data_IF_245499398983
#
_entry.id   IF_245499398983
#
_cell.length_a   1.000
_cell.length_b   1.000
_cell.length_c   1.000
_cell.angle_alpha   90.00
_cell.angle_beta   90.00
_cell.angle_gamma   90.00
#
_symmetry.space_group_name_H-M   'P 1'
#
loop_
_entity.id
_entity.type
_entity.pdbx_description
1 polymer ?
#
# COMPACT_ATOMS: atom_id res chain seq x y z
N UNK A 1 5.47 -12.60 11.08
CA UNK A 1 5.49 -11.90 9.91
C UNK A 1 6.97 -11.03 10.05
N UNK A 2 7.71 -11.32 9.39
CA UNK A 2 8.74 -9.77 8.73
C UNK A 2 7.91 -8.41 8.20
N UNK A 3 8.02 -6.87 9.28
CA UNK A 3 7.53 -6.34 9.02
C UNK A 3 8.84 -5.25 8.88
N UNK A 4 8.47 -4.23 8.24
CA UNK A 4 9.74 -2.77 8.60
C UNK A 4 9.25 -2.35 9.37
N UNK A 5 9.96 -2.11 10.31
CA UNK A 5 9.83 -1.15 11.74
C UNK A 5 11.10 -0.10 11.88
N UNK A 6 11.78 0.21 10.86
CA UNK A 6 12.40 1.23 11.08
C UNK A 6 11.87 2.27 10.82
N UNK A 7 12.77 3.44 10.66
CA UNK A 7 12.42 5.13 10.92
C UNK A 7 11.62 5.02 9.10
N UNK A 8 10.79 5.71 9.45
CA UNK A 8 9.67 5.99 8.17
C UNK A 8 9.96 7.01 7.31
N UNK A 9 10.30 8.25 7.97
CA UNK A 9 10.56 9.62 7.54
C UNK A 9 12.22 9.91 6.36
N UNK A 10 12.95 8.73 7.39
CA UNK A 10 14.39 8.48 6.29
C UNK A 10 14.23 7.48 5.04
N UNK A 11 12.80 6.55 4.78
CA UNK A 11 12.29 6.11 3.57
C UNK A 11 11.92 7.34 2.76
N UNK A 12 11.10 7.72 3.18
CA UNK A 12 10.33 9.13 2.49
C UNK A 12 11.40 10.18 1.96
N UNK A 13 12.09 10.66 2.54
CA UNK A 13 13.40 11.69 2.26
C UNK A 13 14.27 10.49 0.61
N UNK A 14 14.14 9.17 1.21
CA UNK A 14 14.87 9.28 0.31
C UNK A 14 14.06 8.25 -1.28
N UNK A 15 13.06 8.25 -1.11
CA UNK A 15 11.99 7.43 -1.94
C UNK A 15 11.35 8.15 -2.38
N UNK A 16 10.92 9.25 -2.01
CA UNK A 16 9.93 10.37 -2.30
C UNK A 16 8.52 9.63 -1.30
N UNK A 17 7.47 10.94 -1.92
CA UNK A 17 6.44 10.73 -0.89
C UNK A 17 5.48 9.52 -1.52
N UNK A 18 5.53 8.75 0.05
CA UNK A 18 4.49 7.11 0.19
C UNK A 18 3.65 7.37 1.03
N UNK A 19 2.43 7.59 0.51
CA UNK A 19 1.04 7.62 1.36
C UNK A 19 1.01 6.51 2.29
N UNK A 20 1.05 5.47 2.05
CA UNK A 20 1.05 4.66 2.81
C UNK A 20 1.53 4.22 4.29
N UNK A 21 2.66 4.74 3.48
CA UNK A 21 3.85 4.68 4.78
C UNK A 21 3.91 5.40 6.38
N UNK A 22 3.57 6.95 5.79
CA UNK A 22 3.62 7.78 6.91
C UNK A 22 2.68 9.35 5.66
N UNK A 23 2.04 9.91 6.63
CA UNK A 23 1.35 11.10 6.76
C UNK A 23 2.17 12.31 6.98
N UNK A 24 3.04 12.09 7.72
CA UNK A 24 3.83 13.05 8.14
C UNK A 24 5.20 13.56 6.86
N UNK A 25 5.45 15.03 6.71
CA UNK A 25 6.65 15.48 6.23
C UNK A 25 7.39 15.37 6.79
N UNK A 26 8.62 15.33 6.06
CA UNK A 26 10.78 16.15 6.98
C UNK A 26 10.82 17.28 6.48
N UNK A 27 11.27 17.87 7.48
CA UNK A 27 11.35 19.56 7.28
C UNK A 27 13.22 19.08 6.51
N UNK A 28 13.80 17.82 6.57
CA UNK A 28 14.67 17.75 6.15
C UNK A 28 14.71 17.52 4.25
N UNK A 29 15.26 18.13 3.48
CA UNK A 29 15.23 18.33 1.84
C UNK A 29 15.87 17.31 1.44
N UNK A 30 17.13 17.18 1.99
CA UNK A 30 18.03 16.01 1.46
C UNK A 30 17.83 14.60 1.41
N UNK A 31 18.16 13.83 1.03
CA UNK A 31 18.37 12.63 0.93
C UNK A 31 19.53 11.70 2.76
N UNK A 32 18.92 11.02 3.22
CA UNK A 32 19.29 11.03 3.92
C UNK A 32 20.79 10.34 4.31
N UNK A 33 21.67 10.77 5.53
CA UNK A 33 23.39 10.39 5.52
C UNK A 33 24.18 11.68 5.49
N UNK A 34 25.20 11.87 5.79
CA UNK A 34 26.41 12.80 6.21
C UNK A 34 26.54 13.36 5.01
N UNK A 35 26.54 12.34 3.48
CA UNK A 35 26.54 12.85 2.45
C UNK A 35 25.77 12.76 1.35
N UNK A 36 24.42 13.53 2.15
CA UNK A 36 23.38 13.77 1.56
C UNK A 36 22.76 14.61 1.05
N UNK A 37 22.69 14.17 -0.56
CA UNK A 37 22.64 15.30 -1.81
C UNK A 37 21.06 15.81 -1.94
N UNK A 38 20.81 16.63 -2.38
CA UNK A 38 19.16 17.58 -3.18
C UNK A 38 19.10 16.27 -3.53
N UNK A 39 17.60 15.69 -3.59
CA UNK A 39 17.38 14.69 -4.54
C UNK A 39 16.96 14.98 -5.86
N UNK A 40 16.55 16.23 -6.47
CA UNK A 40 17.24 16.13 -7.64
C UNK A 40 18.67 15.50 -8.24
N UNK A 41 19.90 16.15 -7.72
CA UNK A 41 20.82 15.92 -7.53
C UNK A 41 21.33 14.88 -7.78
N UNK A 42 20.84 13.66 -6.71
CA UNK A 42 20.91 12.46 -6.33
C UNK A 42 20.57 11.18 -7.60
N UNK A 43 18.83 11.61 -8.04
CA UNK A 43 18.29 10.84 -9.09
C UNK A 43 18.97 11.38 -10.54
N UNK A 44 19.52 12.21 -10.85
CA UNK A 44 20.37 12.53 -12.16
C UNK A 44 21.71 11.87 -12.32
N UNK A 45 22.06 11.28 -10.65
CA UNK A 45 23.76 10.49 -10.86
C UNK A 45 23.29 9.00 -10.79
N UNK A 46 22.00 8.36 -10.61
CA UNK A 46 21.18 6.84 -10.86
C UNK A 46 21.36 6.55 -12.09
N UNK A 47 22.39 5.05 -12.53
CA UNK A 47 22.19 4.73 -13.57
C UNK A 47 21.12 3.87 -13.34
N UNK A 48 20.70 3.32 -15.39
CA UNK A 48 19.29 2.62 -15.39
C UNK A 48 18.74 1.90 -14.15
N UNK A 49 19.85 0.89 -13.59
CA UNK A 49 19.32 -0.05 -12.88
C UNK A 49 19.28 0.53 -11.85
N UNK A 50 19.84 1.66 -10.97
CA UNK A 50 19.18 2.57 -9.79
C UNK A 50 17.87 3.07 -10.08
N UNK A 51 17.52 3.81 -11.07
CA UNK A 51 16.46 4.16 -11.36
C UNK A 51 14.68 2.97 -10.68
N UNK A 52 15.68 1.94 -11.90
CA UNK A 52 14.38 0.62 -11.78
C UNK A 52 14.41 0.10 -10.26
N UNK A 53 15.17 -0.34 -9.36
CA UNK A 53 15.70 -0.68 -8.27
C UNK A 53 15.02 0.54 -7.36
N UNK A 54 14.95 1.71 -7.53
CA UNK A 54 14.09 2.92 -6.74
C UNK A 54 12.50 2.90 -6.65
N UNK A 55 12.04 2.77 -8.09
CA UNK A 55 10.41 2.54 -8.30
C UNK A 55 9.93 0.87 -7.76
N UNK A 56 10.58 0.62 -7.61
CA UNK A 56 10.33 -1.09 -7.28
C UNK A 56 10.64 -0.60 -5.36
N UNK A 57 11.42 0.03 -5.12
CA UNK A 57 11.53 0.40 -3.55
C UNK A 57 10.38 1.29 -2.97
N UNK A 58 9.57 2.01 -3.60
CA UNK A 58 8.72 2.73 -3.57
C UNK A 58 7.42 1.84 -3.17
N UNK A 59 7.18 1.41 -4.27
CA UNK A 59 6.31 0.08 -4.66
C UNK A 59 6.38 -0.86 -3.07
N UNK A 60 7.53 -1.24 -2.68
CA UNK A 60 7.47 -2.02 -1.53
C UNK A 60 7.53 -1.47 -0.40
N UNK A 61 7.54 -0.36 0.14
CA UNK A 61 7.70 0.12 1.14
C UNK A 61 6.20 1.01 0.87
N UNK A 62 5.53 0.87 0.12
CA UNK A 62 4.21 1.94 -0.07
C UNK A 62 3.11 0.72 0.34
N UNK A 63 3.07 -0.79 -0.09
CA UNK A 63 2.22 -1.32 0.11
C UNK A 63 2.95 -2.41 1.36
N UNK A 64 4.00 -2.07 2.45
CA UNK A 64 4.64 -2.67 3.25
C UNK A 64 4.55 -4.22 3.34
N UNK A 65 5.98 -4.53 1.62
CA UNK A 65 5.48 -6.18 1.30
C UNK A 65 7.34 -6.42 1.72
N UNK A 66 7.18 -7.57 1.43
CA UNK A 66 8.51 -8.08 2.22
C UNK A 66 8.83 -7.66 0.02
N UNK A 67 10.32 -8.79 -0.10
CA UNK A 67 11.00 -8.48 -1.20
C UNK A 67 10.56 -10.07 -2.14
N UNK A 68 10.15 -11.11 -1.22
CA UNK A 68 9.91 -12.73 -1.72
C UNK A 68 8.23 -12.43 -2.00
N UNK A 69 7.27 -11.94 -1.45
CA UNK A 69 6.31 -11.74 -1.74
C UNK A 69 5.89 -10.89 -2.82
N UNK A 70 6.81 -9.54 -3.20
CA UNK A 70 6.49 -8.65 -4.51
C UNK A 70 6.74 -9.82 -5.30
N UNK A 71 8.43 -10.73 -5.54
CA UNK A 71 8.60 -11.37 -6.57
C UNK A 71 7.35 -12.24 -6.77
N UNK A 72 6.46 -12.95 -5.76
CA UNK A 72 5.10 -13.68 -6.11
C UNK A 72 4.35 -13.14 -6.72
N UNK A 73 3.80 -11.83 -6.74
CA UNK A 73 2.84 -10.89 -7.03
C UNK A 73 3.26 -10.18 -8.18
N UNK A 74 4.50 -10.22 -8.69
CA UNK A 74 4.71 -9.78 -9.98
C UNK A 74 5.10 -11.51 -10.88
N UNK A 75 5.65 -12.45 -10.42
CA UNK A 75 5.16 -13.93 -11.18
C UNK A 75 3.36 -14.32 -11.10
N UNK A 76 2.78 -13.69 -10.46
CA UNK A 76 1.04 -13.81 -10.58
C UNK A 76 1.05 -12.79 -12.21
N UNK A 77 1.12 -11.83 -12.29
CA UNK A 77 0.59 -10.72 -12.89
C UNK A 77 1.56 -10.77 -14.47
N UNK A 78 2.46 -11.50 -14.44
CA UNK A 78 3.05 -11.83 -15.64
C UNK A 78 2.34 -13.08 -16.32
N UNK A 79 1.59 -14.50 -15.13
CA UNK A 79 0.90 -14.90 -15.69
C UNK A 79 -0.66 -14.60 -16.30
N UNK A 80 -1.09 -13.56 -15.64
CA UNK A 80 -2.52 -13.15 -16.44
C UNK A 80 -2.14 -12.71 -17.25
N UNK A 81 -3.11 -12.34 -18.55
CA UNK A 81 -3.70 -11.46 -19.85
C UNK A 81 -3.56 -10.50 -19.62
N UNK A 82 -2.66 -9.34 -20.10
CA UNK A 82 -2.84 -7.97 -20.44
C UNK A 82 -1.81 -7.24 -19.83
N UNK A 83 -1.76 -5.92 -19.45
CA UNK A 83 -0.41 -4.73 -18.77
C UNK A 83 0.05 -6.00 -17.94
N UNK A 84 1.27 -6.12 -17.61
CA UNK A 84 1.85 -6.67 -16.08
C UNK A 84 1.53 -5.65 -15.26
N UNK A 85 2.33 -4.58 -15.59
CA UNK A 85 2.67 -3.28 -14.84
C UNK A 85 1.16 -2.84 -14.44
N UNK A 86 -0.18 -2.79 -14.67
CA UNK A 86 -1.59 -2.35 -14.81
C UNK A 86 -2.10 -3.41 -13.58
N UNK A 87 -1.62 -5.04 -13.82
CA UNK A 87 -2.33 -5.99 -12.90
C UNK A 87 -1.17 -6.30 -11.87
N UNK A 88 -0.30 -5.66 -11.46
CA UNK A 88 0.58 -6.00 -10.31
C UNK A 88 0.10 -4.62 -9.88
N UNK A 89 -0.53 -3.77 -10.05
CA UNK A 89 -0.68 -2.50 -9.13
C UNK A 89 -2.26 -3.35 -8.47
N UNK A 90 -3.26 -3.48 -9.50
CA UNK A 90 -4.67 -4.08 -9.25
C UNK A 90 -4.06 -5.18 -7.63
N UNK A 91 -3.13 -5.91 -7.90
CA UNK A 91 -3.31 -7.25 -7.17
C UNK A 91 -2.81 -6.65 -6.02
N UNK A 92 -2.03 -5.48 -5.96
CA UNK A 92 -1.42 -4.69 -4.52
C UNK A 92 -2.56 -3.96 -4.02
N UNK A 93 -3.18 -3.28 -4.80
CA UNK A 93 -4.27 -2.45 -4.15
C UNK A 93 -5.65 -2.64 -3.64
N UNK A 94 -5.99 -4.60 -4.48
CA UNK A 94 -6.96 -5.62 -3.85
C UNK A 94 -6.12 -6.07 -2.10
N UNK A 95 -5.14 -6.25 -1.95
CA UNK A 95 -5.03 -6.27 -0.89
C UNK A 95 -6.23 -5.89 0.63
N UNK A 96 -6.38 -6.66 1.45
CA UNK A 96 -7.01 -6.39 2.63
C UNK A 96 -6.39 -5.11 3.22
N UNK A 97 -5.27 -5.08 3.92
CA UNK A 97 -4.57 -4.11 4.44
C UNK A 97 -4.43 -2.70 4.05
N UNK A 98 -5.14 -2.72 2.44
CA UNK A 98 -4.60 -1.64 1.65
C UNK A 98 -5.71 -1.38 1.55
N UNK A 99 -6.70 -2.02 1.67
CA UNK A 99 -8.17 -1.72 1.20
C UNK A 99 -8.93 -1.05 2.27
N UNK A 100 -8.14 -1.64 3.90
CA UNK A 100 -8.48 -0.84 5.04
C UNK A 100 -8.34 0.10 4.67
N UNK A 101 -7.07 0.62 4.81
CA UNK A 101 -6.37 2.34 4.69
C UNK A 101 -6.87 2.75 4.01
N UNK A 102 -7.28 2.45 2.83
CA UNK A 102 -7.88 3.58 1.79
C UNK A 102 -9.39 3.53 1.90
N UNK A 103 -10.15 2.91 2.78
CA UNK A 103 -11.57 3.47 3.67
C UNK A 103 -11.55 4.12 4.39
N UNK A 104 -9.94 4.50 5.11
CA UNK A 104 -10.00 5.78 5.46
C UNK A 104 -10.45 4.91 7.27
N UNK A 105 -10.42 3.88 7.53
CA UNK A 105 -10.47 2.93 8.77
C UNK A 105 -9.06 3.64 9.77
N UNK A 106 -7.95 3.34 8.99
CA UNK A 106 -7.24 3.51 9.49
C UNK A 106 -5.81 4.70 9.13
N UNK A 107 -4.81 5.00 9.54
CA UNK A 107 -3.94 6.23 9.15
C UNK A 107 -3.06 5.63 8.16
N UNK A 108 -2.74 4.72 8.26
CA UNK A 108 -1.37 3.89 7.47
C UNK A 108 -1.03 2.19 7.06
N UNK A 109 -1.18 2.52 6.44
CA UNK A 109 -0.58 0.70 5.62
C UNK A 109 -0.26 -0.21 7.19
N UNK A 110 0.78 0.34 7.77
CA UNK A 110 1.22 -0.15 8.76
C UNK A 110 0.10 -0.57 10.25
N UNK A 111 -0.48 0.61 10.17
CA UNK A 111 -1.99 0.43 11.37
C UNK A 111 -3.08 -0.14 10.73
N UNK A 112 -3.34 -0.39 9.75
CA UNK A 112 -4.46 -1.31 8.85
C UNK A 112 -3.80 -2.69 8.76
N UNK A 113 -2.48 -2.75 9.04
CA UNK A 113 -2.37 -4.74 8.74
C UNK A 113 -2.33 -4.87 10.17
N UNK A 114 -1.97 -3.92 11.03
CA UNK A 114 -2.69 -3.97 12.61
C UNK A 114 -3.51 -4.85 13.04
N UNK A 115 -4.68 -3.56 12.55
CA UNK A 115 -6.33 -3.97 12.90
C UNK A 115 -6.25 -5.30 12.15
N UNK A 116 -6.46 -5.81 11.04
CA UNK A 116 -6.48 -7.09 10.33
C UNK A 116 -5.65 -8.01 11.20
N UNK A 117 -4.29 -7.82 11.43
CA UNK A 117 -3.87 -9.42 12.58
C UNK A 117 -4.11 -9.71 13.39
N UNK A 118 -4.90 -8.66 14.13
CA UNK A 118 -5.57 -8.52 15.31
C UNK A 118 -6.84 -9.23 15.38
N UNK A 119 -7.46 -9.48 14.52
CA UNK A 119 -8.61 -9.96 14.05
C UNK A 119 -9.53 -8.86 14.42
N UNK A 120 -9.49 -7.46 14.51
CA UNK A 120 -10.94 -6.40 14.42
C UNK A 120 -11.34 -6.70 12.65
N UNK A 121 -11.01 -6.73 11.64
CA UNK A 121 -11.92 -6.44 10.51
C UNK A 121 -12.62 -7.74 10.42
N UNK A 122 -13.48 -8.09 9.45
CA UNK A 122 -14.46 -8.85 8.92
C UNK A 122 -14.59 -8.82 7.22
N UNK A 123 -14.51 -9.80 7.08
CA UNK A 123 -14.83 -10.02 5.32
C UNK A 123 -16.01 -10.50 5.11
N UNK A 124 -17.19 -10.13 4.53
CA UNK A 124 -18.94 -11.01 4.57
C UNK A 124 -18.91 -11.87 5.69
N UNK A 125 -18.56 -10.93 6.97
CA UNK A 125 -19.41 -11.35 8.22
C UNK A 125 -18.21 -12.67 8.57
N UNK A 126 -16.82 -12.75 8.27
CA UNK A 126 -15.88 -13.86 8.87
C UNK A 126 -14.86 -12.98 9.10
N UNK A 127 -14.61 -13.37 10.02
CA UNK A 127 -13.36 -13.01 10.29
C UNK A 127 -12.03 -13.43 9.61
N UNK A 128 -10.95 -12.38 9.12
CA UNK A 128 -9.94 -12.46 8.24
C UNK A 128 -8.90 -11.96 9.32
N UNK A 129 -7.48 -12.18 9.58
CA UNK A 129 -6.45 -11.94 10.31
C UNK A 129 -5.38 -12.03 8.94
N UNK A 130 -5.48 -12.49 7.76
CA UNK A 130 -4.34 -12.49 6.86
C UNK A 130 -4.43 -11.19 5.74
N UNK A 131 -3.63 -10.15 6.41
CA UNK A 131 -3.15 -9.00 5.62
C UNK A 131 -3.21 -9.02 3.86
N UNK A 132 -2.90 -9.71 3.72
CA UNK A 132 -2.38 -10.59 2.45
C UNK A 132 -3.61 -11.15 1.39
N UNK A 133 -4.88 -10.97 2.25
CA UNK A 133 -5.56 -11.01 1.85
C UNK A 133 -6.16 -10.82 0.28
N UNK A 134 -6.71 -11.66 -0.33
CA UNK A 134 -6.91 -10.07 -1.83
C UNK A 134 -8.56 -10.53 -1.74
N UNK A 135 -8.89 -9.02 -1.62
CA UNK A 135 -10.69 -9.07 -1.61
C UNK A 135 -10.59 -9.40 -3.13
N UNK A 136 -12.21 -9.52 -3.35
CA UNK A 136 -12.91 -10.09 -4.58
C UNK A 136 -13.52 -8.37 -4.59
N UNK A 137 -14.11 -8.79 -5.71
CA UNK A 137 -15.70 -7.73 -6.19
C UNK A 137 -17.02 -7.97 -5.23
N UNK A 138 -17.55 -7.17 -4.71
CA UNK A 138 -18.74 -7.57 -3.77
C UNK A 138 -18.28 -7.74 -2.29
N UNK A 139 -17.24 -7.94 -2.19
CA UNK A 139 -16.92 -8.40 -0.70
C UNK A 139 -17.03 -7.03 0.38
N UNK A 140 -17.76 -7.42 1.39
CA UNK A 140 -18.31 -6.50 2.46
C UNK A 140 -16.92 -7.00 3.33
N UNK A 141 -16.56 -5.50 3.40
CA UNK A 141 -15.51 -5.31 4.80
C UNK A 141 -16.01 -4.52 5.74
N UNK A 142 -16.38 -5.08 7.35
CA UNK A 142 -16.70 -4.57 8.64
C UNK A 142 -15.96 -4.97 9.64
N UNK A 143 -16.02 -4.08 10.29
CA UNK A 143 -15.38 -3.96 11.72
C UNK A 143 -16.28 -5.06 12.57
N UNK A 144 -15.54 -6.28 13.61
CA UNK A 144 -15.78 -6.66 14.45
C UNK A 144 -16.52 -6.23 15.26
N UNK A 145 -17.67 -6.97 16.16
CA UNK A 145 -19.09 -6.34 16.57
C UNK A 145 -18.53 -6.29 18.56
N UNK A 146 -17.23 -5.59 18.41
CA UNK A 146 -16.65 -5.38 19.72
C UNK A 146 -16.67 -4.28 20.34
N UNK A 147 -16.93 -3.63 20.94
CA UNK A 147 -16.82 -2.18 21.58
C UNK A 147 -15.60 -1.63 21.14
N UNK A 148 -14.18 -2.49 22.23
CA UNK A 148 -12.84 -1.84 21.73
C UNK A 148 -12.39 -1.90 20.42
N UNK A 149 -13.18 -2.70 19.48
CA UNK A 149 -12.57 -2.83 18.01
C UNK A 149 -13.40 -1.40 17.31
N UNK A 150 -14.32 -1.11 17.71
CA UNK A 150 -15.28 -0.04 17.41
C UNK A 150 -14.51 1.21 17.63
N UNK A 151 -14.22 1.08 18.88
CA UNK A 151 -13.86 2.59 19.66
C UNK A 151 -12.74 2.57 18.92
N UNK A 152 -11.57 1.75 18.81
CA UNK A 152 -10.29 1.62 17.85
C UNK A 152 -10.53 2.14 16.81
N UNK A 153 -11.19 1.99 15.85
CA UNK A 153 -11.46 2.29 14.10
C UNK A 153 -11.79 3.09 14.41
N UNK A 154 -12.72 4.11 15.18
CA UNK A 154 -13.64 5.02 15.75
C UNK A 154 -12.40 6.74 15.57
N UNK A 155 -11.44 5.85 16.46
CA UNK A 155 -9.95 6.94 16.75
C UNK A 155 -9.16 7.22 15.85
N UNK A 156 -8.79 5.86 14.89
CA UNK A 156 -7.90 5.63 14.00
C UNK A 156 -8.32 6.35 12.67
N UNK A 157 -10.20 6.32 12.49
CA UNK A 157 -10.73 6.97 11.29
C UNK A 157 -10.12 8.12 10.80
N UNK A 158 -9.41 8.13 9.48
CA UNK A 158 -9.16 9.33 8.60
C UNK A 158 -10.06 9.67 8.03
N UNK A 159 -9.94 11.01 7.12
CA UNK A 159 -10.37 11.50 5.81
C UNK A 159 -9.56 11.37 4.60
N UNK A 160 -9.67 9.94 3.91
CA UNK A 160 -8.71 9.92 3.11
C UNK A 160 -9.67 10.00 1.89
N UNK A 161 -9.38 10.22 0.45
CA UNK A 161 -9.78 10.33 -0.42
C UNK A 161 -10.29 9.20 -1.08
N UNK A 162 -11.67 8.74 -1.34
CA UNK A 162 -12.36 7.13 -1.41
C UNK A 162 -11.73 7.85 -2.98
N UNK A 163 -11.06 6.26 -3.42
CA UNK A 163 -11.60 5.92 -4.79
C UNK A 163 -12.69 5.05 -5.40
N UNK A 164 -13.03 5.71 -6.23
CA UNK A 164 -14.35 5.15 -6.81
C UNK A 164 -14.62 3.63 -6.60
N UNK A 165 -13.97 2.96 -6.88
CA UNK A 165 -14.09 1.48 -6.51
C UNK A 165 -14.25 1.01 -5.19
N UNK A 166 -13.77 2.03 -4.38
CA UNK A 166 -14.79 1.76 -2.63
C UNK A 166 -16.02 2.11 -2.35
N UNK A 167 -16.60 1.82 -1.91
CA UNK A 167 -18.06 2.94 -1.16
C UNK A 167 -17.75 2.75 0.02
N UNK A 168 -17.97 3.39 1.15
CA UNK A 168 -17.69 3.51 2.45
C UNK A 168 -18.89 4.00 3.56
N UNK A 169 -19.47 3.82 4.40
CA UNK A 169 -20.41 4.08 5.16
C UNK A 169 -19.82 4.58 6.56
N UNK A 170 -19.53 5.53 6.72
CA UNK A 170 -18.83 6.14 7.77
C UNK A 170 -19.98 5.46 9.11
N UNK A 171 -20.63 5.80 9.19
CA UNK A 171 -21.96 5.44 10.58
C UNK A 171 -21.43 3.95 10.89
N UNK A 172 -21.81 3.20 10.30
CA UNK A 172 -21.77 1.69 10.32
C UNK A 172 -20.40 1.10 9.88
N UNK A 173 -19.45 1.73 9.56
CA UNK A 173 -18.03 1.37 9.39
C UNK A 173 -18.00 -0.13 8.63
N UNK A 174 -18.52 0.25 7.46
CA UNK A 174 -18.82 -0.77 6.63
C UNK A 174 -18.34 -0.25 5.03
N UNK A 175 -17.51 -1.11 4.58
CA UNK A 175 -16.51 -0.36 3.08
C UNK A 175 -17.38 -2.01 2.16
N UNK A 176 -17.48 -1.47 1.31
CA UNK A 176 -17.61 -2.58 0.02
C UNK A 176 -17.03 -2.13 -1.33
N UNK A 177 -16.15 -3.29 -1.71
CA UNK A 177 -15.62 -3.33 -3.58
C UNK A 177 -16.71 -3.16 -4.00
N UNK A 178 -16.73 -2.53 -5.07
CA UNK A 178 -17.25 -2.09 -6.19
C UNK A 178 -17.02 -2.91 -7.27
N UNK A 179 -15.85 -2.09 -7.51
CA UNK A 179 -15.21 -2.82 -8.97
C UNK A 179 -13.91 -3.13 -8.71
N UNK A 180 -13.09 -3.79 -10.07
CA UNK A 180 -11.87 -3.70 -10.09
C UNK A 180 -10.55 -2.29 -10.30
N UNK A 181 -9.63 -1.99 -9.96
CA UNK A 181 -9.04 -0.94 -9.58
C UNK A 181 -8.53 -0.75 -11.32
N UNK A 182 -8.67 0.16 -11.37
CA UNK A 182 -8.55 1.51 -12.65
C UNK A 182 -6.80 1.62 -12.18
N UNK A 183 -6.22 2.17 -13.29
CA UNK A 183 -4.52 2.77 -12.93
C UNK A 183 -4.84 3.91 -12.59
N UNK A 184 -5.81 5.15 -12.78
CA UNK A 184 -5.81 5.97 -12.29
C UNK A 184 -6.23 6.47 -11.01
N UNK A 185 -7.08 5.76 -10.29
CA UNK A 185 -7.26 5.17 -9.23
C UNK A 185 -6.22 5.36 -8.09
N UNK A 186 -5.16 4.46 -8.85
CA UNK A 186 -3.74 4.63 -7.79
C UNK A 186 -3.08 5.64 -7.08
N UNK A 187 -3.20 6.05 -5.96
CA UNK A 187 -2.73 7.15 -5.29
C UNK A 187 -1.53 7.33 -4.82
N UNK A 188 -0.57 6.22 -5.93
CA UNK A 188 0.53 6.70 -5.23
C UNK A 188 1.14 6.41 -6.99
N UNK A 189 2.04 7.99 -7.00
CA UNK A 189 2.94 7.93 -8.21
C UNK A 189 4.03 7.43 -8.37
N UNK A 190 3.69 6.46 -9.52
CA UNK A 190 5.09 5.14 -9.99
C UNK A 190 5.13 4.80 -11.47
N UNK A 191 6.01 4.43 -11.86
CA UNK A 191 6.26 4.08 -12.95
C UNK A 191 6.32 2.61 -13.27
N UNK A 192 5.62 1.75 -13.17
CA UNK A 192 5.18 0.48 -13.23
C UNK A 192 6.03 -0.65 -14.25
N UNK A 193 6.44 0.03 -15.48
CA UNK A 193 7.34 -0.33 -16.63
C UNK A 193 8.59 -0.12 -15.94
N UNK A 194 9.19 0.56 -15.39
CA UNK A 194 10.24 0.37 -14.61
C UNK A 194 10.52 -0.55 -13.75
N UNK A 195 9.55 -0.83 -12.76
CA UNK A 195 9.29 -2.05 -11.94
C UNK A 195 9.25 -3.61 -12.75
N UNK A 196 8.66 -3.71 -13.53
CA UNK A 196 7.95 -5.05 -14.70
C UNK A 196 9.85 -5.03 -15.47
N UNK A 197 10.61 -4.03 -16.10
CA UNK A 197 12.05 -4.14 -16.62
C UNK A 197 13.03 -4.33 -15.57
N UNK A 198 12.86 -4.57 -14.46
CA UNK A 198 13.71 -4.60 -12.99
C UNK A 198 13.75 -6.45 -12.66
N UNK A 199 12.32 -6.68 -12.87
CA UNK A 199 11.95 -8.05 -12.73
C UNK A 199 12.17 -8.50 -13.96
N UNK A 200 12.59 -8.52 -14.89
CA UNK A 200 12.71 -9.11 -16.31
C UNK A 200 14.00 -9.45 -16.88
N UNK A 201 15.05 -8.74 -15.98
CA UNK A 201 16.43 -9.38 -15.78
C UNK A 201 17.22 -10.25 -15.44
N UNK A 202 16.07 -10.49 -14.28
CA UNK A 202 16.60 -11.68 -13.00
C UNK A 202 15.65 -12.78 -13.80
#
# INVERSE_FOLDING_TARGET
MSKYRGPRLRLVRKLGNLPGLTTKDSNKVNTPGQHGQPKMKFLKKLSPYGLRLLEKQKLRFNYNINERQLVGYVKQAKKSNGSTGEILLTLLEMRLDNIVYRLGMAPSILAARQLVSHGHILVNKKKVDIASYSCKIKDIISVKNKQSSQELVKQLSCDNELPDHLSFNKENLIGVVNSVINRDWVGLKINELLVVEYYSRN
#
